data_IF_279145225724
#
_entry.id   IF_279145225724
#
_cell.length_a   1.000
_cell.length_b   1.000
_cell.length_c   1.000
_cell.angle_alpha   90.00
_cell.angle_beta   90.00
_cell.angle_gamma   90.00
#
_symmetry.space_group_name_H-M   'P 1'
#
loop_
_entity.id
_entity.type
_entity.pdbx_description
1 polymer ?
#
# COMPACT_ATOMS: atom_id res chain seq x y z
N UNK A 1 -1.57 14.73 34.07
CA UNK A 1 -1.78 13.40 34.57
C UNK A 1 -0.82 12.73 33.43
N UNK A 2 0.12 11.99 34.05
CA UNK A 2 0.73 10.83 33.15
C UNK A 2 0.30 10.01 32.18
N UNK A 3 -0.20 10.22 31.16
CA UNK A 3 -0.24 9.35 30.31
C UNK A 3 0.92 7.82 30.42
N UNK A 4 0.40 6.90 31.27
CA UNK A 4 0.85 6.15 30.93
C UNK A 4 0.65 4.77 29.99
N UNK A 5 2.05 5.10 28.79
CA UNK A 5 2.40 4.44 27.45
C UNK A 5 1.24 3.12 27.91
N UNK A 6 0.29 2.80 26.98
CA UNK A 6 -0.61 1.57 26.73
C UNK A 6 0.16 0.35 26.04
N UNK A 7 1.11 0.92 25.47
CA UNK A 7 2.18 0.28 24.66
C UNK A 7 2.98 -0.88 24.86
N UNK A 8 2.55 -2.17 23.79
CA UNK A 8 3.07 -3.13 24.33
C UNK A 8 4.63 -3.06 24.26
N UNK A 9 5.47 -3.86 25.24
CA UNK A 9 6.87 -3.89 25.40
C UNK A 9 7.83 -3.85 23.97
N UNK A 10 7.18 -4.98 23.06
CA UNK A 10 7.80 -5.47 21.87
C UNK A 10 7.33 -4.65 20.60
N UNK A 11 7.05 -3.68 20.81
CA UNK A 11 6.81 -2.96 19.22
C UNK A 11 7.91 -2.00 19.52
N UNK A 12 8.85 -2.03 20.32
CA UNK A 12 10.04 -1.26 20.83
C UNK A 12 11.48 -2.01 19.17
N UNK A 13 11.06 -3.36 19.46
CA UNK A 13 11.62 -4.38 18.42
C UNK A 13 10.97 -4.33 16.78
N UNK A 14 10.25 -3.38 16.56
CA UNK A 14 9.24 -3.88 15.80
C UNK A 14 10.29 -2.43 15.11
N UNK A 15 11.22 -2.90 13.28
CA UNK A 15 11.77 -1.83 12.36
C UNK A 15 11.72 -2.18 10.81
N UNK A 16 11.98 -1.40 10.06
CA UNK A 16 12.10 -2.18 8.96
C UNK A 16 13.36 -1.03 8.12
N UNK A 17 12.67 0.14 7.70
CA UNK A 17 13.33 0.91 7.15
C UNK A 17 15.00 1.60 7.35
N UNK A 18 15.28 1.82 6.50
CA UNK A 18 17.00 2.13 6.66
C UNK A 18 17.52 3.14 6.49
N UNK A 19 18.55 3.72 6.37
CA UNK A 19 18.88 5.03 5.30
C UNK A 19 19.77 4.92 4.39
N UNK A 20 19.86 3.77 3.74
CA UNK A 20 20.10 2.82 2.44
C UNK A 20 19.31 2.71 1.36
N UNK A 21 18.27 2.62 1.77
CA UNK A 21 17.27 2.31 0.55
C UNK A 21 16.28 3.14 0.54
N UNK A 22 15.13 2.67 -0.37
CA UNK A 22 13.52 3.43 0.02
C UNK A 22 12.42 2.50 -0.29
N UNK A 23 12.30 2.87 1.01
CA UNK A 23 11.66 1.70 2.15
C UNK A 23 10.05 2.09 1.96
N UNK A 24 8.97 1.27 0.97
CA UNK A 24 7.89 1.55 0.62
C UNK A 24 6.84 0.73 0.81
N UNK A 25 5.39 0.88 1.87
CA UNK A 25 4.84 0.14 2.22
C UNK A 25 3.23 0.79 1.56
N UNK A 26 2.60 -0.62 1.67
CA UNK A 26 0.98 -0.44 1.62
C UNK A 26 0.40 -0.91 2.79
N UNK A 27 -0.92 0.06 3.29
CA UNK A 27 -1.07 -0.28 4.45
C UNK A 27 -2.97 0.52 4.47
N UNK A 28 -3.78 -0.63 4.42
CA UNK A 28 -5.12 -0.19 4.53
C UNK A 28 -5.32 -0.05 6.20
N UNK A 29 -5.81 0.93 6.54
CA UNK A 29 -5.59 1.17 8.13
C UNK A 29 -7.21 1.09 8.68
N UNK A 30 -7.82 0.21 7.76
CA UNK A 30 -9.44 -0.22 8.00
C UNK A 30 -10.50 1.24 8.53
N UNK A 31 -10.77 1.90 8.05
CA UNK A 31 -12.02 2.69 9.02
C UNK A 31 -10.83 4.05 9.76
N UNK A 32 -9.99 4.17 9.43
CA UNK A 32 -9.44 5.03 9.98
C UNK A 32 -10.03 5.85 10.82
N UNK A 33 -9.81 6.49 12.09
CA UNK A 33 -9.16 5.62 13.43
C UNK A 33 -10.39 4.69 13.93
N UNK A 34 -10.38 3.19 13.62
CA UNK A 34 -11.41 2.38 14.25
C UNK A 34 -11.60 2.03 14.98
N UNK A 35 -10.63 2.53 15.96
CA UNK A 35 -10.79 2.74 17.58
C UNK A 35 -10.31 4.14 18.20
N UNK A 36 -10.36 5.11 17.89
CA UNK A 36 -10.74 6.72 18.38
C UNK A 36 -9.05 7.01 18.32
N UNK A 37 -8.77 7.55 19.93
CA UNK A 37 -7.34 7.88 20.16
C UNK A 37 -6.55 6.42 20.44
N UNK A 38 -6.88 5.34 20.54
CA UNK A 38 -6.17 4.47 20.73
C UNK A 38 -5.48 4.19 19.27
N UNK A 39 -6.43 3.99 18.28
CA UNK A 39 -5.31 3.47 16.66
C UNK A 39 -4.34 4.14 16.33
N UNK A 40 -4.97 5.71 16.23
CA UNK A 40 -3.85 7.10 16.60
C UNK A 40 -2.70 6.96 17.13
N UNK A 41 -2.63 6.42 18.54
CA UNK A 41 -1.70 6.27 19.30
C UNK A 41 -0.89 4.77 19.06
N UNK A 42 -1.29 3.63 18.83
CA UNK A 42 -0.91 2.88 17.72
C UNK A 42 -0.12 3.28 16.05
N UNK A 43 -0.64 3.60 15.64
CA UNK A 43 -0.38 4.28 14.54
C UNK A 43 0.70 4.95 14.54
N UNK A 44 0.90 5.93 15.27
CA UNK A 44 2.08 6.64 15.14
C UNK A 44 3.32 6.09 16.12
N UNK A 45 3.01 5.03 16.89
CA UNK A 45 3.96 4.88 17.56
C UNK A 45 4.32 3.34 16.35
N UNK A 46 3.59 2.74 15.80
CA UNK A 46 4.50 1.90 14.22
C UNK A 46 4.76 2.80 13.82
N UNK A 47 4.31 3.43 12.95
CA UNK A 47 5.02 4.76 11.84
C UNK A 47 6.50 5.16 12.71
N UNK A 48 6.91 5.38 13.72
CA UNK A 48 7.88 5.77 14.27
C UNK A 48 9.23 4.73 14.18
N UNK A 49 8.65 3.46 14.35
CA UNK A 49 9.60 2.07 14.19
C UNK A 49 9.88 1.79 12.99
N UNK A 50 8.64 1.52 12.47
CA UNK A 50 8.92 1.37 10.97
C UNK A 50 9.99 1.99 10.28
N UNK A 51 10.15 3.19 10.79
CA UNK A 51 10.84 4.01 10.05
C UNK A 51 10.72 3.99 8.60
N UNK A 52 10.09 4.04 7.79
CA UNK A 52 9.54 3.95 6.34
C UNK A 52 9.96 5.19 5.67
N UNK A 53 10.29 5.36 4.24
CA UNK A 53 10.20 6.62 3.75
C UNK A 53 8.91 6.78 2.75
N UNK A 54 7.84 6.00 2.62
CA UNK A 54 6.85 6.47 2.09
C UNK A 54 5.75 5.08 2.67
N UNK A 55 4.69 5.66 2.75
CA UNK A 55 3.53 4.52 3.51
C UNK A 55 2.26 4.93 2.47
N UNK A 56 1.69 3.88 1.74
CA UNK A 56 0.46 4.36 0.92
C UNK A 56 -0.67 4.06 2.27
N UNK A 57 -1.58 4.55 1.77
CA UNK A 57 -2.10 4.63 3.03
C UNK A 57 -4.10 3.87 2.21
N UNK A 58 -4.76 2.83 2.79
CA UNK A 58 -6.31 3.04 2.34
C UNK A 58 -7.14 3.59 3.64
N UNK A 59 -7.93 3.66 3.04
CA UNK A 59 -9.62 3.82 4.58
C UNK A 59 -9.64 4.76 5.29
N UNK A 60 -8.35 5.92 4.98
CA UNK A 60 -8.82 7.11 6.13
C UNK A 60 -10.01 7.54 6.00
N UNK A 61 -10.94 7.83 6.56
CA UNK A 61 -12.07 7.83 6.79
C UNK A 61 -12.33 9.21 7.98
N UNK A 62 -11.75 9.28 8.67
CA UNK A 62 -12.00 10.67 9.49
C UNK A 62 -10.95 11.63 9.51
N UNK A 63 -10.26 12.31 8.39
CA UNK A 63 -9.66 13.26 7.84
C UNK A 63 -8.67 14.05 8.89
N UNK A 64 -9.92 14.82 10.02
CA UNK A 64 -8.87 15.38 10.63
C UNK A 64 -8.60 14.69 11.91
N UNK A 65 -9.11 13.20 12.42
CA UNK A 65 -8.40 12.72 13.10
C UNK A 65 -6.96 12.46 12.39
N UNK A 66 -7.14 12.31 11.36
CA UNK A 66 -5.57 11.74 10.44
C UNK A 66 -4.94 13.01 10.69
N UNK A 67 -4.91 14.21 10.23
CA UNK A 67 -4.27 15.19 10.65
C UNK A 67 -3.67 15.62 12.36
N UNK A 68 -4.39 15.18 13.54
CA UNK A 68 -4.22 15.18 14.11
C UNK A 68 -2.77 13.91 14.61
N UNK A 69 -3.32 12.95 13.52
CA UNK A 69 -2.13 11.89 13.82
C UNK A 69 -1.01 12.07 13.31
N UNK A 70 -0.83 12.87 11.91
CA UNK A 70 0.33 13.78 11.40
C UNK A 70 0.99 14.57 12.61
N UNK A 71 -0.03 15.18 12.95
CA UNK A 71 0.58 16.17 14.08
C UNK A 71 1.69 15.73 14.97
N UNK A 72 1.37 14.44 15.30
CA UNK A 72 2.02 13.64 16.61
C UNK A 72 3.28 12.91 15.40
N UNK A 73 3.71 13.07 14.34
CA UNK A 73 4.64 12.81 13.50
C UNK A 73 5.96 13.51 12.98
N UNK A 74 6.70 14.02 13.39
CA UNK A 74 7.41 15.35 13.32
C UNK A 74 8.45 14.62 12.30
N UNK A 75 8.72 14.03 12.07
CA UNK A 75 9.83 13.59 10.71
C UNK A 75 8.68 13.34 9.45
N UNK A 76 7.48 13.19 9.55
CA UNK A 76 6.83 12.98 8.42
C UNK A 76 5.89 14.21 7.78
N UNK A 77 5.67 14.15 6.76
CA UNK A 77 4.46 14.78 6.36
C UNK A 77 2.98 13.88 5.00
N UNK A 78 2.14 14.27 5.37
CA UNK A 78 0.81 13.80 5.01
C UNK A 78 0.46 14.27 3.99
N UNK A 79 -0.23 13.72 2.96
CA UNK A 79 -1.27 14.11 1.97
C UNK A 79 -2.58 13.03 1.86
N UNK A 80 -3.45 13.76 1.96
CA UNK A 80 -4.95 12.85 1.32
C UNK A 80 -5.60 13.65 0.18
N UNK A 81 -6.18 13.70 -0.72
CA UNK A 81 -6.80 14.61 -1.78
C UNK A 81 -8.79 14.40 -1.14
N UNK A 82 -8.69 13.40 -0.55
CA UNK A 82 -10.56 13.28 -0.69
C UNK A 82 -11.22 13.60 0.27
N UNK A 83 -12.84 13.75 0.01
CA UNK A 83 -13.64 13.88 0.75
C UNK A 83 -14.71 13.08 0.83
N UNK A 84 -14.20 11.63 -0.04
CA UNK A 84 -14.52 10.59 -0.39
C UNK A 84 -14.50 9.54 0.58
N UNK A 85 -15.72 8.62 1.04
CA UNK A 85 -15.86 7.26 2.10
C UNK A 85 -14.37 6.58 1.91
N UNK A 86 -13.51 6.66 2.87
CA UNK A 86 -12.50 5.14 2.99
C UNK A 86 -11.51 5.95 2.06
N UNK A 87 -11.22 7.07 2.03
CA UNK A 87 -10.17 7.67 0.99
C UNK A 87 -8.88 7.26 1.05
N UNK A 88 -8.11 7.54 0.06
CA UNK A 88 -6.47 7.09 -0.11
C UNK A 88 -5.71 8.57 0.43
N UNK A 89 -4.18 8.35 0.66
CA UNK A 89 -3.63 8.89 1.42
C UNK A 89 -1.84 8.63 1.16
N UNK A 90 -1.24 9.70 1.40
CA UNK A 90 0.12 9.42 1.61
C UNK A 90 0.90 9.81 3.11
N UNK A 91 1.86 8.98 4.10
CA UNK A 91 2.78 9.45 4.65
C UNK A 91 3.49 9.13 4.45
N UNK A 92 4.79 10.14 4.39
CA UNK A 92 6.09 10.20 4.16
C UNK A 92 7.21 10.77 4.57
N UNK A 93 8.80 10.88 4.93
CA UNK A 93 9.82 11.24 5.57
C UNK A 93 9.83 12.70 4.73
N UNK A 94 9.84 13.68 5.26
CA UNK A 94 9.73 15.16 5.11
C UNK A 94 11.17 15.57 4.56
N UNK A 95 12.17 14.66 4.97
CA UNK A 95 13.80 14.87 4.90
C UNK A 95 14.36 14.04 3.78
N UNK A 96 13.75 12.98 3.55
CA UNK A 96 14.37 12.39 2.28
C UNK A 96 13.64 12.04 1.13
N UNK A 97 12.10 12.47 0.84
CA UNK A 97 11.15 12.29 -0.18
C UNK A 97 11.06 14.26 -0.51
N UNK A 98 11.30 14.15 -1.70
CA UNK A 98 10.62 15.78 -2.22
C UNK A 98 9.54 15.41 -3.29
N UNK A 99 8.45 15.91 -2.99
CA UNK A 99 7.19 15.93 -3.89
C UNK A 99 7.14 17.14 -4.73
N UNK A 100 7.05 16.35 -6.33
CA UNK A 100 6.94 17.05 -7.10
C UNK A 100 5.89 17.81 -7.56
N UNK A 101 4.48 16.44 -7.47
CA UNK A 101 3.06 16.69 -7.58
C UNK A 101 2.45 15.42 -6.63
N UNK A 102 0.77 15.82 -6.33
CA UNK A 102 0.39 14.56 -5.79
C UNK A 102 -1.06 14.94 -6.66
N UNK A 103 -1.58 13.86 -7.10
CA UNK A 103 -2.86 14.18 -7.81
C UNK A 103 -3.43 12.51 -8.24
N UNK A 104 -4.93 12.61 -8.25
CA UNK A 104 -5.85 11.55 -8.95
C UNK A 104 -5.87 11.75 -10.21
N UNK A 105 -6.24 10.29 -10.44
CA UNK A 105 -6.25 9.79 -11.89
C UNK A 105 -7.93 9.41 -12.47
N UNK A 106 -8.51 9.34 -13.05
CA UNK A 106 -10.08 8.54 -13.67
C UNK A 106 -11.14 9.29 -12.40
N UNK A 107 -10.79 10.47 -12.36
CA UNK A 107 -11.86 11.36 -11.51
C UNK A 107 -13.30 11.58 -12.31
N UNK A 108 -13.59 11.08 -12.71
CA UNK A 108 -15.00 11.27 -14.08
C UNK A 108 -15.60 10.27 -13.63
N UNK A 109 -17.03 10.56 -13.97
CA UNK A 109 -17.91 9.24 -13.28
C UNK A 109 -17.96 8.09 -14.75
N UNK A 110 -17.47 8.46 -15.60
CA UNK A 110 -17.21 7.41 -16.50
C UNK A 110 -16.19 6.11 -15.90
N UNK A 111 -15.29 6.49 -14.76
CA UNK A 111 -14.55 5.71 -14.38
C UNK A 111 -14.90 4.99 -12.39
N UNK A 112 -16.17 5.60 -12.46
CA UNK A 112 -16.59 4.84 -10.78
C UNK A 112 -16.89 3.70 -10.90
N UNK A 113 -17.07 2.55 -11.76
CA UNK A 113 -17.50 1.51 -11.88
C UNK A 113 -15.76 0.75 -11.37
N UNK A 114 -15.12 0.88 -12.09
CA UNK A 114 -13.86 0.29 -12.05
C UNK A 114 -12.94 1.11 -10.62
N UNK A 115 -12.93 2.15 -10.48
CA UNK A 115 -12.70 2.78 -9.06
C UNK A 115 -13.31 3.46 -8.35
N UNK A 116 -14.16 2.65 -6.90
CA UNK A 116 -14.81 3.10 -6.07
C UNK A 116 -14.24 4.43 -5.66
N UNK A 117 -12.65 4.43 -5.59
CA UNK A 117 -11.63 5.86 -5.36
C UNK A 117 -10.89 6.18 -6.21
N UNK A 118 -10.60 7.34 -6.65
CA UNK A 118 -9.90 7.41 -7.75
C UNK A 118 -8.67 7.21 -7.43
N UNK A 119 -7.75 6.53 -8.34
CA UNK A 119 -6.18 6.31 -7.77
C UNK A 119 -5.09 7.38 -7.94
N UNK A 120 -4.47 7.38 -6.72
CA UNK A 120 -3.67 8.79 -6.32
C UNK A 120 -2.50 8.52 -7.01
N UNK A 121 -1.76 9.25 -7.51
CA UNK A 121 -0.13 9.01 -8.14
C UNK A 121 0.21 10.40 -7.61
N UNK A 122 1.69 9.89 -6.65
CA UNK A 122 2.56 10.82 -6.36
C UNK A 122 3.81 10.60 -7.29
N UNK A 123 3.71 11.88 -7.45
CA UNK A 123 5.31 12.12 -8.44
C UNK A 123 6.48 12.95 -7.55
N UNK A 124 7.13 12.05 -7.09
CA UNK A 124 8.58 12.51 -6.24
C UNK A 124 9.75 11.83 -6.52
N UNK A 125 11.11 13.04 -6.67
CA UNK A 125 12.35 12.60 -6.10
C UNK A 125 12.79 12.24 -4.97
N UNK A 126 13.68 11.26 -4.79
CA UNK A 126 14.28 10.86 -4.00
C UNK A 126 15.80 10.65 -4.10
N UNK A 127 16.85 10.65 -3.63
CA UNK A 127 18.32 10.84 -4.15
C UNK A 127 18.98 11.39 -5.55
N UNK A 128 17.90 12.37 -5.82
CA UNK A 128 17.99 12.74 -7.50
C UNK A 128 17.13 11.91 -8.67
N UNK A 129 16.40 10.75 -7.86
CA UNK A 129 15.95 9.76 -9.10
C UNK A 129 14.30 10.03 -8.99
N UNK A 130 13.65 10.32 -10.23
CA UNK A 130 12.04 10.59 -9.83
C UNK A 130 11.30 9.26 -10.33
N UNK A 131 10.54 9.53 -9.26
CA UNK A 131 9.43 7.95 -9.09
C UNK A 131 7.88 8.44 -9.19
N UNK A 132 7.41 7.92 -9.71
CA UNK A 132 5.79 7.60 -9.53
C UNK A 132 5.14 6.47 -9.04
N UNK A 133 4.38 7.04 -7.84
CA UNK A 133 3.85 5.76 -6.70
C UNK A 133 2.10 6.28 -7.35
N UNK A 134 1.61 5.25 -7.36
CA UNK A 134 0.06 4.89 -7.73
C UNK A 134 -0.37 3.73 -6.87
N UNK A 135 -1.11 5.04 -5.65
CA UNK A 135 -2.07 4.41 -4.77
C UNK A 135 -3.29 3.59 -5.16
N UNK A 136 -3.96 2.58 -4.84
CA UNK A 136 -4.96 1.78 -5.35
C UNK A 136 -5.58 1.70 -3.86
N UNK A 137 -6.72 1.49 -4.00
CA UNK A 137 -7.71 0.98 -3.16
C UNK A 137 -8.77 0.30 -4.47
N UNK A 138 -8.92 -1.51 -4.39
CA UNK A 138 -9.55 -1.77 -5.58
C UNK A 138 -11.30 -2.29 -5.23
N UNK A 139 -12.32 -2.41 -5.71
CA UNK A 139 -13.30 -2.77 -5.10
C UNK A 139 -13.28 -3.87 -4.43
N UNK A 140 -13.85 -3.91 -3.34
CA UNK A 140 -13.98 -5.20 -2.46
C UNK A 140 -14.78 -6.19 -2.82
N UNK A 141 -14.58 -7.57 -2.68
CA UNK A 141 -15.50 -8.67 -2.05
C UNK A 141 -15.44 -9.59 -3.91
N UNK A 142 -17.04 -9.58 -3.88
CA UNK A 142 -17.02 -10.85 -4.71
C UNK A 142 -17.16 -12.60 -4.54
N UNK A 143 -17.29 -12.88 -5.87
CA UNK A 143 -17.47 -14.72 -5.38
C UNK A 143 -15.99 -15.57 -6.00
N UNK A 144 -14.91 -14.52 -6.73
CA UNK A 144 -13.92 -15.16 -7.02
C UNK A 144 -13.71 -15.53 -8.64
N UNK A 145 -15.00 -15.01 -9.13
CA UNK A 145 -15.02 -15.90 -10.49
C UNK A 145 -15.09 -14.31 -11.58
N UNK A 146 -14.91 -14.33 -12.26
CA UNK A 146 -15.04 -13.13 -13.25
C UNK A 146 -16.11 -13.53 -14.07
N UNK A 147 -17.07 -12.23 -14.31
CA UNK A 147 -18.36 -12.51 -15.54
C UNK A 147 -17.62 -11.12 -16.11
N UNK A 148 -17.58 -11.49 -16.97
CA UNK A 148 -17.33 -10.34 -18.46
C UNK A 148 -18.53 -9.97 -18.95
N UNK A 149 -19.60 -10.67 -18.75
CA UNK A 149 -20.99 -10.20 -19.39
C UNK A 149 -21.84 -9.30 -17.97
N UNK A 150 -20.67 -9.00 -17.24
CA UNK A 150 -21.76 -8.52 -16.08
C UNK A 150 -21.26 -7.25 -15.82
N UNK A 151 -20.91 -5.99 -16.07
CA UNK A 151 -19.75 -4.55 -15.63
C UNK A 151 -20.00 -4.33 -14.02
N UNK A 152 -21.24 -4.74 -13.33
CA UNK A 152 -20.94 -4.71 -12.04
C UNK A 152 -20.64 -5.87 -11.01
N UNK A 153 -20.16 -6.76 -11.65
CA UNK A 153 -19.57 -8.04 -11.16
C UNK A 153 -17.94 -7.21 -10.38
N UNK A 154 -17.87 -7.83 -9.25
CA UNK A 154 -16.88 -7.22 -8.31
C UNK A 154 -15.37 -7.32 -9.04
N UNK A 155 -15.05 -8.51 -9.46
CA UNK A 155 -13.75 -9.44 -10.39
C UNK A 155 -13.60 -8.87 -11.57
N UNK A 156 -14.85 -8.29 -12.38
CA UNK A 156 -14.67 -7.39 -13.17
C UNK A 156 -14.34 -6.22 -13.41
N UNK A 157 -14.86 -5.62 -12.42
CA UNK A 157 -14.78 -3.86 -11.43
C UNK A 157 -13.15 -3.84 -11.46
N UNK A 158 -12.48 -4.65 -11.08
CA UNK A 158 -10.33 -4.85 -10.74
C UNK A 158 -10.07 -5.27 -11.74
N UNK A 159 -10.66 -6.27 -12.78
CA UNK A 159 -10.12 -6.57 -13.76
C UNK A 159 -10.01 -5.07 -14.28
N UNK A 160 -11.09 -4.69 -14.80
CA UNK A 160 -11.17 -3.50 -15.76
C UNK A 160 -9.99 -2.29 -14.89
N UNK A 161 -9.91 -2.14 -13.67
CA UNK A 161 -9.28 -1.23 -12.76
C UNK A 161 -7.35 -1.51 -13.15
N UNK A 162 -7.24 -2.79 -12.77
CA UNK A 162 -5.86 -3.03 -13.07
C UNK A 162 -5.53 -2.69 -14.78
N UNK A 163 -6.29 -2.72 -15.87
CA UNK A 163 -5.85 -2.69 -16.82
C UNK A 163 -6.24 -0.86 -17.55
N UNK A 164 -6.83 -0.46 -16.68
CA UNK A 164 -6.71 1.35 -17.01
C UNK A 164 -5.55 1.86 -15.93
N UNK A 165 -4.90 1.40 -15.31
CA UNK A 165 -3.61 1.28 -14.45
C UNK A 165 -2.80 1.49 -15.45
N UNK A 166 -2.58 0.48 -15.71
CA UNK A 166 -1.50 -0.85 -16.83
C UNK A 166 -1.82 0.60 -18.16
N UNK A 167 -2.65 0.93 -18.39
CA UNK A 167 -2.96 1.84 -19.89
C UNK A 167 -2.24 3.20 -19.32
N UNK A 168 -2.66 3.96 -18.03
CA UNK A 168 -1.83 5.00 -18.12
C UNK A 168 -0.62 4.84 -17.80
N UNK A 169 0.21 3.77 -17.03
CA UNK A 169 1.42 3.88 -17.15
C UNK A 169 2.14 3.99 -18.94
N UNK A 170 1.64 2.97 -19.35
CA UNK A 170 2.09 2.82 -20.65
C UNK A 170 2.04 3.78 -21.42
N UNK A 171 0.97 4.49 -21.01
CA UNK A 171 0.84 5.96 -22.01
C UNK A 171 1.34 7.31 -21.39
N UNK A 172 1.86 7.44 -20.47
CA UNK A 172 2.31 8.50 -19.55
C UNK A 172 3.47 7.99 -18.80
N UNK A 173 3.84 6.92 -18.31
CA UNK A 173 5.33 6.66 -17.36
C UNK A 173 6.03 5.80 -18.42
N UNK A 174 5.54 5.07 -19.35
CA UNK A 174 6.64 4.41 -19.90
C UNK A 174 8.06 4.23 -19.63
N UNK A 175 8.71 5.20 -19.53
CA UNK A 175 10.00 5.65 -19.52
C UNK A 175 10.42 5.92 -17.84
N UNK A 176 9.01 6.27 -17.06
CA UNK A 176 9.73 6.36 -15.56
C UNK A 176 9.42 5.60 -14.63
N UNK A 177 10.23 5.57 -13.82
CA UNK A 177 10.02 4.42 -11.91
C UNK A 177 8.78 4.50 -11.61
N UNK A 178 7.97 3.22 -11.67
CA UNK A 178 6.21 3.23 -11.03
C UNK A 178 6.76 2.40 -10.47
N UNK A 179 6.00 2.54 -9.47
CA UNK A 179 5.29 1.53 -8.37
C UNK A 179 3.99 1.93 -8.42
N UNK A 180 3.32 0.71 -8.36
CA UNK A 180 1.62 1.01 -8.16
C UNK A 180 1.59 -0.05 -6.85
N UNK A 181 0.53 0.32 -5.79
CA UNK A 181 0.05 -0.27 -4.56
C UNK A 181 -0.76 -0.13 -4.09
N UNK A 182 -1.14 -1.12 -3.12
CA UNK A 182 -2.36 -0.44 -2.62
C UNK A 182 -3.15 -1.73 -2.25
N UNK A 183 -4.03 -1.92 -1.57
CA UNK A 183 -5.38 -2.83 -1.63
C UNK A 183 -6.54 -2.95 -2.80
N UNK A 184 -5.75 -4.21 -3.74
CA UNK A 184 -6.02 -4.31 -5.01
C UNK A 184 -7.56 -5.18 -4.92
N UNK A 185 -7.77 -5.78 -3.68
CA UNK A 185 -8.89 -7.19 -2.94
C UNK A 185 -8.67 -8.05 -3.95
N UNK A 186 -7.86 -8.62 -4.41
CA UNK A 186 -7.74 -9.94 -5.57
C UNK A 186 -6.48 -10.28 -5.32
N UNK A 187 -6.45 -11.62 -5.36
CA UNK A 187 -5.00 -12.78 -5.25
C UNK A 187 -4.18 -12.86 -6.37
N UNK A 188 -2.97 -12.48 -6.41
CA UNK A 188 -1.98 -12.26 -7.47
C UNK A 188 -1.49 -13.63 -8.26
N UNK A 189 -1.97 -14.74 -7.42
CA UNK A 189 -1.68 -16.21 -7.92
C UNK A 189 -3.05 -17.05 -8.07
N UNK A 190 -4.04 -16.55 -8.11
CA UNK A 190 -5.23 -17.19 -8.34
C UNK A 190 -5.10 -17.77 -10.27
N UNK A 191 -6.03 -19.04 -10.35
CA UNK A 191 -5.42 -19.30 -11.50
C UNK A 191 -6.35 -18.40 -12.92
N UNK A 192 -5.51 -18.89 -13.95
CA UNK A 192 -5.39 -18.04 -15.03
C UNK A 192 -7.30 -17.58 -15.52
N UNK A 193 -7.98 -18.31 -15.38
CA UNK A 193 -9.07 -18.22 -15.84
C UNK A 193 -9.81 -17.27 -15.02
N UNK A 194 -9.70 -17.12 -13.90
CA UNK A 194 -10.30 -15.68 -12.91
C UNK A 194 -9.28 -14.94 -12.48
N UNK A 195 -7.72 -14.86 -13.01
CA UNK A 195 -7.40 -14.16 -12.09
C UNK A 195 -7.10 -12.22 -12.91
N UNK A 196 -8.06 -11.30 -12.30
CA UNK A 196 -7.75 -10.54 -12.82
C UNK A 196 -6.55 -9.30 -13.45
N UNK A 197 -5.21 -10.15 -12.35
CA UNK A 197 -4.19 -9.46 -13.06
C UNK A 197 -3.41 -10.01 -14.41
N UNK A 198 -4.07 -10.86 -14.87
CA UNK A 198 -3.80 -11.51 -15.77
C UNK A 198 -2.86 -11.14 -17.38
N UNK A 199 -3.06 -10.02 -17.61
CA UNK A 199 -2.83 -9.06 -18.62
C UNK A 199 -1.37 -8.46 -18.09
N UNK A 200 -1.46 -8.13 -16.94
CA UNK A 200 -0.12 -7.65 -16.20
C UNK A 200 0.74 -9.16 -16.06
N UNK A 201 0.53 -10.11 -15.65
CA UNK A 201 1.02 -11.56 -15.33
C UNK A 201 1.94 -11.89 -16.85
N UNK A 202 1.26 -11.89 -17.70
CA UNK A 202 1.71 -12.32 -19.22
C UNK A 202 2.61 -10.81 -19.45
N UNK A 203 2.89 -9.77 -19.41
CA UNK A 203 3.52 -9.16 -19.51
C UNK A 203 4.74 -8.61 -19.01
N UNK A 204 5.27 -9.76 -18.58
CA UNK A 204 6.75 -10.27 -17.33
C UNK A 204 7.59 -9.61 -17.93
N UNK A 205 8.18 -8.85 -19.04
CA UNK A 205 8.72 -8.31 -19.70
C UNK A 205 8.71 -6.73 -18.84
N UNK A 206 7.59 -6.04 -18.43
CA UNK A 206 7.47 -4.87 -18.02
C UNK A 206 7.30 -4.46 -17.37
N UNK A 207 6.13 -5.66 -16.70
CA UNK A 207 5.71 -5.46 -15.05
C UNK A 207 6.44 -6.15 -14.32
N UNK A 208 6.27 -6.51 -13.12
CA UNK A 208 6.39 -7.18 -12.21
C UNK A 208 6.05 -7.57 -10.97
N UNK A 209 4.82 -7.84 -10.20
CA UNK A 209 4.50 -8.30 -8.64
C UNK A 209 5.88 -8.48 -7.55
N UNK A 210 5.84 -7.61 -6.47
CA UNK A 210 7.58 -8.39 -6.04
C UNK A 210 7.15 -9.11 -5.00
N UNK A 211 5.58 -9.37 -4.12
CA UNK A 211 5.25 -9.65 -3.19
C UNK A 211 4.26 -11.54 -3.81
N UNK A 212 4.75 -11.68 -5.08
CA UNK A 212 4.10 -13.04 -5.46
C UNK A 212 4.75 -13.82 -4.86
N UNK A 213 5.99 -13.91 -4.17
CA UNK A 213 6.58 -15.14 -3.45
C UNK A 213 5.46 -15.11 -2.07
N UNK A 214 5.27 -14.16 -1.60
CA UNK A 214 4.14 -14.64 -0.57
C UNK A 214 2.90 -14.84 -0.77
N UNK A 215 1.87 -14.43 -2.23
CA UNK A 215 0.61 -15.13 -2.13
C UNK A 215 0.92 -16.49 -2.36
N UNK A 216 2.02 -17.08 -3.56
CA UNK A 216 1.85 -18.30 -3.23
C UNK A 216 3.03 -19.41 -2.18
N UNK A 217 3.31 -18.28 -0.91
CA UNK A 217 3.60 -18.90 0.23
C UNK A 217 2.01 -19.27 1.41
N UNK A 218 2.47 -19.30 2.32
CA UNK A 218 1.63 -19.83 3.55
C UNK A 218 1.12 -18.40 3.79
N UNK A 219 -0.27 -18.74 3.62
CA UNK A 219 -1.38 -17.63 4.56
C UNK A 219 -1.04 -17.05 6.01
N UNK A 220 0.26 -17.82 6.75
CA UNK A 220 0.52 -16.96 8.23
C UNK A 220 1.56 -15.70 7.33
N UNK A 221 1.91 -15.55 6.52
CA UNK A 221 2.43 -14.31 5.84
C UNK A 221 1.87 -13.74 4.77
N UNK A 222 0.38 -13.55 4.90
CA UNK A 222 -0.54 -12.92 4.28
C UNK A 222 -1.25 -11.57 5.02
N UNK A 223 -1.63 -10.51 3.88
CA UNK A 223 -2.07 -9.28 4.86
C UNK A 223 -3.10 -9.08 5.07
N UNK A 224 -4.24 -10.16 4.86
CA UNK A 224 -5.60 -10.23 5.58
C UNK A 224 -5.79 -11.33 6.65
N UNK A 225 -5.62 -12.04 7.31
CA UNK A 225 -5.59 -12.65 7.60
C UNK A 225 -7.12 -13.40 8.73
N UNK A 226 -7.99 -12.28 9.15
CA UNK A 226 -9.43 -12.68 8.91
C UNK A 226 -10.09 -13.76 8.38
N UNK A 227 -9.81 -13.25 7.08
CA UNK A 227 -9.80 -14.28 5.73
C UNK A 227 -9.01 -14.19 5.18
N UNK A 228 -8.64 -15.57 5.45
CA UNK A 228 -6.99 -15.66 4.91
C UNK A 228 -7.07 -15.69 3.38
N UNK A 229 -6.19 -14.24 2.80
CA UNK A 229 -5.90 -14.06 1.57
C UNK A 229 -4.96 -12.79 1.63
N UNK A 230 -4.35 -12.45 0.05
CA UNK A 230 -3.33 -11.80 0.65
C UNK A 230 -3.64 -10.39 -0.70
N UNK A 231 -4.44 -9.72 0.13
CA UNK A 231 -4.98 -8.64 -1.17
C UNK A 231 -4.10 -7.37 -1.46
N UNK A 232 -3.16 -6.62 -0.40
CA UNK A 232 -2.30 -5.75 -0.63
C UNK A 232 -1.20 -6.32 -1.34
N UNK A 233 -0.65 -5.72 -2.51
CA UNK A 233 0.18 -5.64 -3.34
C UNK A 233 1.17 -4.49 -3.68
N UNK A 234 2.25 -4.69 -4.40
CA UNK A 234 2.81 -4.52 -4.80
C UNK A 234 3.66 -4.42 -6.17
N UNK A 235 3.56 -3.36 -7.30
CA UNK A 235 3.39 -4.01 -8.66
C UNK A 235 4.87 -2.66 -9.25
N UNK A 236 5.44 -3.38 -9.85
CA UNK A 236 6.78 -2.62 -10.45
C UNK A 236 6.42 -2.62 -11.96
N UNK A 237 7.46 -1.49 -12.71
CA UNK A 237 7.71 -1.87 -14.01
C UNK A 237 9.13 -1.97 -14.25
N UNK A 238 9.30 -2.06 -15.34
CA UNK A 238 10.77 -2.70 -15.86
C UNK A 238 11.92 -1.51 -15.63
N UNK A 239 11.23 -0.21 -15.50
CA UNK A 239 12.61 0.78 -15.18
C UNK A 239 13.30 0.73 -13.64
N UNK A 240 12.43 -0.30 -12.94
CA UNK A 240 12.82 -0.72 -11.40
C UNK A 240 13.26 -2.15 -11.58
N UNK A 241 13.76 -2.44 -12.53
CA UNK A 241 13.84 -4.20 -12.93
C UNK A 241 15.35 -4.47 -12.05
N UNK A 242 16.26 -3.38 -12.42
CA UNK A 242 17.62 -3.50 -11.58
C UNK A 242 17.55 -3.34 -10.28
N UNK A 243 16.81 -3.07 -9.37
CA UNK A 243 17.03 -3.05 -8.05
C UNK A 243 16.04 -4.27 -7.34
N UNK A 244 15.96 -5.62 -8.12
CA UNK A 244 14.71 -6.83 -7.72
C UNK A 244 15.77 -7.99 -7.25
N UNK A 245 17.65 -7.55 -7.32
CA UNK A 245 18.28 -8.31 -7.18
C UNK A 245 18.56 -8.15 -5.23
N UNK A 246 18.32 -6.90 -5.09
CA UNK A 246 18.64 -6.45 -4.08
C UNK A 246 17.57 -5.77 -3.21
N UNK A 247 16.29 -5.96 -3.34
CA UNK A 247 14.86 -6.03 -2.35
C UNK A 247 14.76 -7.03 -1.40
N UNK A 248 13.74 -6.57 0.16
CA UNK A 248 13.54 -7.32 0.33
C UNK A 248 11.71 -6.95 0.53
N UNK A 249 11.02 -7.90 0.24
CA UNK A 249 9.67 -7.81 0.36
C UNK A 249 8.84 -8.32 1.35
N UNK A 250 7.97 -8.12 2.37
CA UNK A 250 7.60 -8.58 2.96
C UNK A 250 6.39 -8.57 4.18
N UNK A 251 5.44 -8.78 4.25
CA UNK A 251 4.08 -8.40 5.02
C UNK A 251 4.72 -8.57 6.66
N UNK A 252 4.70 -7.17 6.81
CA UNK A 252 5.04 -6.50 8.33
C UNK A 252 3.53 -7.31 9.26
N UNK A 253 4.05 -7.86 9.99
CA UNK A 253 3.27 -8.82 11.17
C UNK A 253 3.11 -7.79 12.78
N UNK A 254 2.96 -7.04 12.37
CA UNK A 254 2.70 -5.53 13.65
C UNK A 254 2.31 -6.50 14.74
N UNK A 255 1.18 -6.92 14.74
CA UNK A 255 0.36 -8.44 15.35
C UNK A 255 1.69 -9.30 16.01
N UNK A 256 2.52 -9.55 15.93
CA UNK A 256 3.54 -10.67 16.48
C UNK A 256 4.23 -9.66 18.19
N UNK A 257 4.04 -8.46 17.52
CA UNK A 257 4.80 -7.55 18.66
C UNK A 257 3.74 -6.93 19.26
N UNK A 258 2.70 -7.14 19.49
CA UNK A 258 1.43 -6.87 20.54
C UNK A 258 1.05 -7.81 21.58
N UNK A 259 1.28 -7.56 22.74
CA UNK A 259 0.72 -8.60 23.95
C UNK A 259 -0.62 -9.68 23.47
N UNK A 260 -1.32 -8.80 22.78
CA UNK A 260 -2.57 -9.31 22.33
C UNK A 260 -2.64 -9.79 20.96
N UNK A 261 -1.55 -9.65 20.49
CA UNK A 261 -1.37 -10.57 19.83
C UNK A 261 -2.32 -9.87 18.06
N UNK A 262 -2.51 -11.08 17.22
CA UNK A 262 -4.06 -11.01 16.21
C UNK A 262 -4.99 -9.74 16.11
N UNK A 263 -5.51 -10.30 17.91
CA UNK A 263 -6.96 -9.73 18.32
C UNK A 263 -6.81 -8.66 19.07
N UNK A 264 -5.84 -8.02 19.23
CA UNK A 264 -5.51 -6.70 19.86
C UNK A 264 -5.04 -5.94 18.41
N UNK A 265 -4.44 -6.15 17.44
CA UNK A 265 -4.11 -5.31 16.30
C UNK A 265 -5.05 -5.30 15.76
N UNK A 266 -6.32 -6.47 15.02
CA UNK A 266 -7.45 -6.14 14.31
C UNK A 266 -8.69 -5.56 15.33
N UNK A 267 -8.34 -5.45 16.48
CA UNK A 267 -9.75 -4.02 17.42
C UNK A 267 -9.45 -3.39 17.33
N UNK A 268 -8.06 -2.23 17.57
CA UNK A 268 -7.70 -1.39 17.66
C UNK A 268 -6.84 -0.73 16.52
N UNK A 269 -6.60 -1.04 15.45
CA UNK A 269 -5.84 -0.83 14.47
C UNK A 269 -6.39 -1.33 13.04
N UNK A 270 -6.21 -2.12 12.25
CA UNK A 270 -6.69 -2.63 11.03
C UNK A 270 -6.85 -3.58 11.02
N UNK A 271 -7.99 -4.62 9.93
CA UNK A 271 -8.30 -6.20 9.60
C UNK A 271 -7.00 -6.25 8.29
N UNK A 272 -6.49 -5.44 7.93
CA UNK A 272 -4.87 -5.39 7.70
C UNK A 272 -3.76 -5.38 7.46
N UNK A 273 -2.60 -6.34 7.60
CA UNK A 273 -1.29 -6.37 7.81
C UNK A 273 -0.83 -4.85 6.64
N UNK A 274 0.52 -4.18 6.89
CA UNK A 274 1.23 -3.71 5.79
C UNK A 274 1.86 -4.46 5.29
N UNK A 275 1.99 -4.50 3.60
CA UNK A 275 3.52 -4.65 2.88
C UNK A 275 4.21 -3.49 2.67
N UNK A 276 5.42 -4.29 2.26
CA UNK A 276 6.40 -3.46 2.47
C UNK A 276 7.64 -3.65 1.25
N UNK A 277 8.31 -3.27 1.05
CA UNK A 277 9.45 -3.00 -0.14
C UNK A 277 10.53 -2.58 0.56
N UNK A 278 11.49 -2.89 0.37
CA UNK A 278 13.06 -1.93 0.28
C UNK A 278 13.91 -2.27 -0.63
N UNK A 279 14.08 -1.53 -1.05
CA UNK A 279 15.19 -1.04 -2.49
C UNK A 279 16.06 -0.64 -1.99
N UNK A 280 17.54 -1.68 -1.94
CA UNK A 280 18.87 -1.51 -1.48
C UNK A 280 19.37 -0.95 -2.79
N UNK A 281 20.04 0.35 -2.81
CA UNK A 281 20.98 1.16 -3.64
C UNK A 281 22.20 0.19 -3.39
N UNK A 282 22.90 -0.17 -4.80
CA UNK A 282 24.29 -0.80 -4.88
C UNK A 282 25.22 0.28 -4.50
N UNK A 283 25.62 0.21 -3.41
CA UNK A 283 27.00 1.59 -3.02
C UNK A 283 27.64 1.38 -4.00
N UNK A 284 27.88 2.07 -5.57
CA UNK A 284 29.31 1.95 -6.12
C UNK A 284 29.57 3.05 -5.52
N UNK A 285 30.88 2.26 -5.40
CA UNK A 285 32.11 3.09 -4.76
C UNK A 285 32.80 4.05 -5.70
N UNK A 286 32.43 5.05 -6.30
CA UNK A 286 33.11 6.05 -6.86
C UNK A 286 34.65 6.07 -6.45
#
# INVERSE_FOLDING_TARGET
>A
MSFASLCSQNLNELSFGDNYSLDVATWNIEWFPKNDQITINYVVEIINHLDLDIIAIQEIDDTFLFDQMLDSLPNYTGYYESNWFAGLGYIFKSESIEINNIYEIYTTSEYWNAFPRSPMVMDMSFRGDNYFIINNHFKCCGDGIIDFDNESDEEYRRYEAINLIKDYIDSNLANNKVIVLGDLNDDISEESSNNIFQEILNDSGHYNFLDMEIAQGSSSEWSFPNWPSHLDHILINNQLFYLMDNQEVLTIKIDEYMDGGWNQYDQNISDHRPVAVKFRYSLIKF
#
